data_IF_284541117343
#
_entry.id   IF_284541117343
#
_cell.length_a   1.000
_cell.length_b   1.000
_cell.length_c   1.000
_cell.angle_alpha   90.00
_cell.angle_beta   90.00
_cell.angle_gamma   90.00
#
_symmetry.space_group_name_H-M   'P 1'
#
loop_
_entity.id
_entity.type
_entity.pdbx_description
1 polymer ?
#
# COMPACT_ATOMS: atom_id res chain seq x y z
N UNK A 1 22.89 -7.90 42.42
CA UNK A 1 23.49 -7.92 40.80
C UNK A 1 21.64 -6.80 40.38
N UNK A 2 21.91 -6.04 39.75
CA UNK A 2 20.62 -5.36 39.65
C UNK A 2 20.19 -6.08 38.46
N UNK A 3 18.59 -6.60 38.78
CA UNK A 3 17.70 -7.72 37.58
C UNK A 3 17.43 -6.94 36.61
N UNK A 4 16.84 -5.74 36.96
CA UNK A 4 15.76 -4.72 36.29
C UNK A 4 16.23 -5.20 34.51
N UNK A 5 15.11 -5.51 33.63
CA UNK A 5 15.99 -5.58 32.38
C UNK A 5 16.21 -4.64 31.55
N UNK A 6 16.81 -4.52 30.88
CA UNK A 6 17.82 -3.47 29.76
C UNK A 6 15.85 -2.96 28.75
N UNK A 7 16.04 -1.94 28.36
CA UNK A 7 14.83 -1.45 27.49
C UNK A 7 15.70 -0.94 26.41
N UNK A 8 14.98 -1.46 25.04
CA UNK A 8 15.77 -0.86 23.47
C UNK A 8 14.48 0.12 23.09
N UNK A 9 14.66 1.42 22.93
CA UNK A 9 13.97 1.95 21.97
C UNK A 9 14.57 2.05 20.30
N UNK A 10 13.20 2.11 19.67
CA UNK A 10 13.19 1.69 18.38
C UNK A 10 12.51 3.18 17.60
N UNK A 11 13.28 3.68 17.57
CA UNK A 11 12.66 5.67 17.01
C UNK A 11 12.85 6.13 15.10
N UNK A 12 11.72 6.10 14.81
CA UNK A 12 11.17 6.41 13.89
C UNK A 12 11.59 7.95 14.02
N UNK A 13 12.61 8.63 13.00
CA UNK A 13 12.54 10.30 13.18
C UNK A 13 12.34 10.55 11.53
N UNK A 14 11.56 10.27 11.02
CA UNK A 14 10.94 10.88 10.48
C UNK A 14 11.74 11.00 8.88
N UNK A 15 11.32 11.41 7.42
CA UNK A 15 11.85 11.23 6.47
C UNK A 15 12.88 12.36 6.29
N UNK A 16 13.38 13.14 6.90
CA UNK A 16 14.62 14.43 6.77
C UNK A 16 14.33 15.72 7.46
N UNK A 17 12.58 15.96 8.13
CA UNK A 17 12.41 17.47 8.35
C UNK A 17 12.44 17.29 9.64
N UNK A 18 13.22 17.95 10.93
CA UNK A 18 13.17 17.63 12.10
C UNK A 18 11.37 17.88 12.48
N UNK A 19 10.46 18.58 12.20
CA UNK A 19 9.56 18.95 11.91
C UNK A 19 8.16 17.85 11.52
N UNK A 20 9.45 16.30 11.43
CA UNK A 20 8.41 15.02 11.49
C UNK A 20 8.87 13.87 12.69
N UNK A 21 9.64 14.97 13.63
CA UNK A 21 9.38 14.44 14.60
C UNK A 21 8.26 14.22 15.59
N UNK A 22 7.63 12.88 15.50
CA UNK A 22 6.16 12.83 17.12
C UNK A 22 6.66 13.27 18.14
N UNK A 23 5.52 13.50 18.70
CA UNK A 23 5.56 13.51 20.37
C UNK A 23 6.34 12.41 21.18
N UNK A 24 5.91 11.11 20.55
CA UNK A 24 5.93 10.15 20.95
C UNK A 24 7.53 10.04 20.93
N UNK A 25 8.32 10.49 19.26
CA UNK A 25 9.38 10.09 19.16
C UNK A 25 10.05 11.34 20.21
N UNK A 26 9.77 12.34 20.16
CA UNK A 26 10.56 13.42 21.38
C UNK A 26 10.57 13.00 22.67
N UNK A 27 9.41 12.16 23.45
CA UNK A 27 9.57 11.50 24.92
C UNK A 27 10.40 10.30 24.83
N UNK A 28 10.47 9.72 23.51
CA UNK A 28 11.01 8.38 23.76
C UNK A 28 12.71 9.23 23.72
N UNK A 29 13.20 10.04 23.03
CA UNK A 29 14.19 10.50 23.01
C UNK A 29 15.04 11.15 24.56
N UNK A 30 13.96 11.57 25.04
CA UNK A 30 14.13 12.39 26.46
C UNK A 30 14.33 11.17 27.43
N UNK A 31 13.86 9.63 27.33
CA UNK A 31 13.76 8.78 28.22
C UNK A 31 15.09 7.93 28.16
N UNK A 32 15.90 8.10 26.88
CA UNK A 32 16.92 7.30 26.98
C UNK A 32 18.53 7.88 27.39
N UNK A 33 19.03 6.85 27.89
CA UNK A 33 20.60 6.72 28.61
C UNK A 33 21.21 6.73 27.15
N UNK A 34 21.48 5.80 26.54
CA UNK A 34 22.51 5.71 25.73
C UNK A 34 21.29 5.36 24.21
N UNK A 35 22.14 6.44 23.20
CA UNK A 35 22.26 6.10 21.42
C UNK A 35 22.85 5.15 20.86
N UNK A 36 22.66 4.64 20.44
CA UNK A 36 23.08 3.62 18.98
C UNK A 36 23.61 4.46 17.89
N UNK A 37 24.52 4.90 17.36
CA UNK A 37 24.36 5.27 16.15
C UNK A 37 25.61 4.75 14.94
N UNK A 38 25.12 4.03 13.87
CA UNK A 38 25.61 3.31 13.20
C UNK A 38 26.04 4.28 11.59
N UNK A 39 27.34 3.81 11.47
CA UNK A 39 28.08 4.95 10.55
C UNK A 39 28.47 4.16 9.61
N UNK A 40 28.65 5.24 8.74
CA UNK A 40 29.16 4.85 7.05
C UNK A 40 30.50 5.64 7.18
N UNK A 41 31.74 5.41 7.83
CA UNK A 41 32.88 6.79 7.63
C UNK A 41 32.39 7.82 7.59
N UNK A 42 33.17 8.81 6.70
CA UNK A 42 33.38 10.17 6.73
C UNK A 42 32.10 10.82 5.42
N UNK A 43 31.23 9.70 4.88
CA UNK A 43 30.51 10.28 3.45
C UNK A 43 29.13 10.41 4.14
N UNK A 44 28.66 10.91 5.09
CA UNK A 44 27.10 11.06 5.17
C UNK A 44 26.71 12.64 6.81
N UNK A 45 27.85 13.28 6.19
CA UNK A 45 27.91 14.69 7.13
C UNK A 45 26.43 15.35 7.75
N UNK A 46 26.05 15.18 6.55
CA UNK A 46 24.55 16.23 6.58
C UNK A 46 23.32 15.19 7.39
N UNK A 47 22.99 13.94 7.27
CA UNK A 47 22.24 13.17 7.91
C UNK A 47 22.75 12.85 9.36
N UNK A 48 24.28 12.76 9.71
CA UNK A 48 24.46 12.43 10.86
C UNK A 48 24.59 13.72 11.45
N UNK A 49 24.86 14.58 10.86
CA UNK A 49 24.25 16.37 11.92
C UNK A 49 23.47 16.60 11.94
N UNK A 50 22.09 16.09 11.05
CA UNK A 50 20.48 16.36 11.57
C UNK A 50 20.45 15.12 13.06
N UNK A 51 20.79 14.10 12.70
CA UNK A 51 20.42 13.70 14.34
C UNK A 51 21.20 13.68 15.28
N UNK A 52 22.59 14.47 15.58
CA UNK A 52 23.23 15.35 16.28
C UNK A 52 22.20 16.56 16.86
N UNK A 53 21.18 17.28 15.95
CA UNK A 53 21.17 18.19 16.51
C UNK A 53 19.54 17.97 16.54
N UNK A 54 19.04 16.64 16.61
CA UNK A 54 17.96 16.33 17.51
C UNK A 54 18.03 16.10 18.51
N UNK A 55 19.36 15.08 18.72
CA UNK A 55 19.55 14.62 20.21
C UNK A 55 19.82 16.07 21.07
N UNK A 56 20.67 16.96 20.58
CA UNK A 56 21.01 18.44 21.12
C UNK A 56 20.14 18.65 21.88
N UNK A 57 18.65 18.61 20.92
CA UNK A 57 17.37 19.55 20.93
C UNK A 57 16.86 18.96 22.00
N UNK A 58 16.55 17.78 22.04
CA UNK A 58 15.72 16.29 22.73
C UNK A 58 15.68 15.97 23.66
N UNK A 59 17.07 15.09 23.74
CA UNK A 59 17.83 14.23 24.72
C UNK A 59 17.69 14.83 26.02
N UNK A 60 17.67 14.27 27.24
CA UNK A 60 17.87 14.47 28.34
C UNK A 60 19.13 14.45 28.79
N UNK A 61 20.06 15.33 29.61
CA UNK A 61 21.03 15.09 30.18
C UNK A 61 20.76 13.98 31.78
N UNK A 62 21.97 13.65 31.95
CA UNK A 62 23.36 12.84 30.93
C UNK A 62 22.67 11.64 30.53
N UNK A 63 23.13 11.64 28.89
CA UNK A 63 23.01 10.89 28.35
C UNK A 63 24.35 10.28 26.86
N UNK A 64 24.74 9.19 26.49
CA UNK A 64 25.33 9.30 26.04
C UNK A 64 25.38 8.98 24.41
N UNK A 65 26.49 9.09 23.43
CA UNK A 65 25.85 8.78 22.03
C UNK A 65 27.77 7.52 21.93
N UNK A 66 26.75 6.57 21.50
CA UNK A 66 27.86 5.53 21.11
C UNK A 66 27.92 4.85 19.98
N UNK A 67 28.73 5.13 19.10
CA UNK A 67 29.16 5.19 17.69
C UNK A 67 29.79 3.78 17.12
N UNK A 68 29.13 3.10 16.04
CA UNK A 68 29.75 2.12 15.74
C UNK A 68 30.35 2.14 13.80
N UNK A 69 30.73 1.55 13.75
CA UNK A 69 31.34 1.36 12.31
C UNK A 69 30.03 0.15 11.43
N UNK A 70 29.35 0.80 10.38
CA UNK A 70 28.21 -0.25 10.31
C UNK A 70 29.12 -1.12 9.47
N UNK A 71 28.64 -2.65 9.27
CA UNK A 71 29.79 -3.74 8.48
C UNK A 71 29.57 -2.99 6.65
N UNK A 72 30.78 -3.42 6.26
CA UNK A 72 30.86 -3.30 4.55
C UNK A 72 30.16 -4.16 4.23
N UNK A 73 29.20 -3.80 3.07
CA UNK A 73 28.28 -4.89 2.15
C UNK A 73 29.19 -5.15 0.93
N UNK A 74 29.51 -5.90 0.08
CA UNK A 74 30.08 -5.82 -0.68
C UNK A 74 29.40 -5.82 -1.66
N UNK A 75 29.07 -5.17 -2.81
CA UNK A 75 28.17 -5.26 -3.75
C UNK A 75 28.54 -5.29 -5.11
N UNK A 76 29.59 -5.55 -5.31
CA UNK A 76 30.41 -6.37 -6.54
C UNK A 76 30.35 -7.76 -6.97
N UNK A 77 30.30 -8.42 -5.21
CA UNK A 77 29.58 -9.79 -6.10
C UNK A 77 27.91 -10.48 -6.10
N UNK A 78 27.36 -9.04 -6.44
CA UNK A 78 25.84 -9.45 -6.90
C UNK A 78 25.49 -10.18 -7.65
N UNK A 79 25.82 -11.36 -8.10
CA UNK A 79 25.49 -12.22 -9.06
C UNK A 79 23.79 -12.50 -8.69
N UNK A 80 22.52 -12.97 -9.76
CA UNK A 80 21.48 -13.50 -9.14
C UNK A 80 20.99 -14.58 -8.20
N UNK A 81 22.20 -14.99 -7.94
CA UNK A 81 22.12 -16.48 -6.89
C UNK A 81 23.26 -16.13 -5.56
N UNK A 82 23.64 -14.80 -5.85
CA UNK A 82 24.96 -14.07 -4.56
C UNK A 82 24.03 -13.40 -3.38
N UNK A 83 23.22 -12.14 -4.11
CA UNK A 83 22.62 -11.17 -3.53
C UNK A 83 22.08 -12.16 -2.51
N UNK A 84 21.10 -12.97 -2.08
CA UNK A 84 20.64 -13.31 -0.87
C UNK A 84 21.77 -13.77 0.45
N UNK A 85 23.00 -14.41 -0.34
CA UNK A 85 23.70 -14.85 0.84
C UNK A 85 24.88 -13.78 1.25
N UNK A 86 25.06 -12.59 0.18
CA UNK A 86 25.87 -11.67 0.96
C UNK A 86 24.62 -10.93 1.90
N UNK A 87 23.64 -10.70 1.15
CA UNK A 87 22.64 -9.65 2.44
C UNK A 87 22.38 -10.57 3.85
N UNK A 88 22.22 -11.77 3.71
CA UNK A 88 22.26 -12.80 5.06
C UNK A 88 23.56 -12.43 6.06
N UNK A 89 24.73 -12.73 5.31
CA UNK A 89 26.15 -12.47 5.92
C UNK A 89 26.46 -10.96 6.70
N UNK A 90 26.56 -10.12 5.75
CA UNK A 90 26.15 -8.64 6.06
C UNK A 90 25.12 -8.48 7.37
N UNK A 91 23.81 -8.90 7.49
CA UNK A 91 23.13 -9.18 8.52
C UNK A 91 23.09 -9.52 9.11
N UNK A 92 24.48 -10.69 9.76
CA UNK A 92 24.63 -11.37 10.60
C UNK A 92 25.86 -10.99 11.23
N UNK A 93 26.80 -10.40 10.40
CA UNK A 93 27.63 -9.23 11.26
C UNK A 93 27.36 -8.36 11.85
N UNK A 94 25.79 -7.48 11.38
CA UNK A 94 25.53 -6.45 12.19
C UNK A 94 24.68 -6.47 13.02
N UNK A 95 23.73 -7.70 13.13
CA UNK A 95 23.16 -8.36 14.46
C UNK A 95 24.17 -8.65 15.49
N UNK A 96 25.60 -9.13 15.08
CA UNK A 96 26.61 -9.87 16.40
C UNK A 96 27.35 -8.10 16.86
N UNK A 97 27.58 -7.39 15.85
CA UNK A 97 27.47 -5.80 16.21
C UNK A 97 26.37 -5.35 17.14
N UNK A 98 25.32 -5.26 17.32
CA UNK A 98 24.30 -4.65 18.04
C UNK A 98 24.34 -5.57 19.27
N UNK A 99 24.39 -6.51 19.37
CA UNK A 99 24.77 -7.80 20.42
C UNK A 99 25.74 -7.26 21.29
N UNK A 100 26.87 -6.99 20.71
CA UNK A 100 28.12 -6.54 21.39
C UNK A 100 27.66 -5.08 21.99
N UNK A 101 27.13 -4.47 21.23
CA UNK A 101 26.92 -2.61 21.87
C UNK A 101 26.10 -2.63 22.82
N UNK A 102 24.67 -3.36 23.16
CA UNK A 102 23.54 -3.87 24.03
C UNK A 102 24.34 -4.13 25.11
N UNK A 103 24.95 -5.40 24.60
CA UNK A 103 25.22 -6.13 26.16
C UNK A 103 27.00 -5.23 26.79
N UNK A 104 27.60 -4.30 26.30
CA UNK A 104 28.91 -3.98 26.82
C UNK A 104 28.75 -2.60 26.59
N UNK A 105 27.75 -2.18 26.55
CA UNK A 105 27.62 0.25 26.55
C UNK A 105 26.24 -0.42 27.37
N UNK A 106 24.77 -1.17 27.33
CA UNK A 106 23.81 -0.72 28.38
C UNK A 106 23.99 -1.60 29.33
N UNK A 107 23.80 -1.09 30.46
CA UNK A 107 23.28 -1.06 31.70
C UNK A 107 22.17 -2.02 32.36
N UNK A 108 22.39 -2.85 33.05
CA UNK A 108 21.02 -3.47 33.30
C UNK A 108 19.80 -2.49 33.88
N UNK A 109 18.43 -2.34 33.58
CA UNK A 109 18.05 -0.93 33.84
C UNK A 109 17.92 0.20 33.10
N UNK A 110 18.91 0.30 32.03
CA UNK A 110 18.98 1.50 31.38
C UNK A 110 18.21 1.12 30.10
N UNK A 111 18.04 2.96 29.41
CA UNK A 111 16.66 2.44 28.61
C UNK A 111 18.06 3.09 27.28
N UNK A 112 17.93 1.57 25.81
CA UNK A 112 19.04 2.53 24.97
C UNK A 112 17.95 2.48 23.84
N UNK A 113 18.66 3.30 22.24
CA UNK A 113 17.67 4.15 21.56
C UNK A 113 18.69 3.89 20.49
N UNK A 114 18.10 3.37 19.36
CA UNK A 114 17.95 3.14 18.15
C UNK A 114 17.92 4.44 16.93
N UNK A 115 17.75 5.57 16.47
CA UNK A 115 17.30 6.33 15.57
C UNK A 115 17.00 6.01 14.05
N UNK A 116 15.97 5.66 13.83
CA UNK A 116 15.45 5.04 12.39
C UNK A 116 14.94 6.07 11.46
N UNK A 117 15.63 5.91 10.47
CA UNK A 117 14.98 7.69 9.29
C UNK A 117 13.81 7.06 8.96
N UNK A 118 12.82 7.72 8.72
CA UNK A 118 11.17 7.16 8.65
C UNK A 118 10.62 6.39 9.62
N UNK A 119 10.17 5.35 8.83
CA UNK A 119 9.27 4.54 10.15
C UNK A 119 9.96 2.97 10.25
N UNK A 120 10.13 2.74 11.74
CA UNK A 120 10.79 1.70 11.67
C UNK A 120 10.35 0.00 11.00
N UNK A 121 8.91 0.31 10.72
CA UNK A 121 8.42 -0.75 9.96
C UNK A 121 8.75 -1.14 8.67
N UNK A 122 8.88 0.82 7.97
CA UNK A 122 9.18 0.11 6.34
C UNK A 122 10.57 0.10 5.85
N UNK A 123 10.76 -1.29 5.36
CA UNK A 123 12.22 -1.01 4.50
C UNK A 123 14.02 -0.90 5.45
N UNK A 124 13.52 -1.26 6.65
CA UNK A 124 14.76 -0.70 8.03
C UNK A 124 14.82 -2.77 8.31
N UNK A 125 16.18 -2.40 9.14
CA UNK A 125 16.69 -3.69 9.14
C UNK A 125 16.71 -3.95 10.99
N UNK A 126 16.66 -2.90 11.36
CA UNK A 126 16.62 -2.86 13.19
C UNK A 126 16.09 -4.08 13.97
N UNK A 127 14.63 -3.87 13.69
CA UNK A 127 13.69 -4.81 14.24
C UNK A 127 14.25 -6.54 14.00
N UNK A 128 14.54 -6.36 12.54
CA UNK A 128 14.59 -7.95 12.19
C UNK A 128 16.28 -8.01 12.79
N UNK A 129 17.01 -7.38 13.27
CA UNK A 129 17.93 -7.59 13.91
C UNK A 129 17.75 -7.92 15.86
N UNK A 130 17.69 -7.23 15.69
CA UNK A 130 16.39 -7.03 17.04
C UNK A 130 16.27 -8.59 17.59
N UNK A 131 15.29 -8.68 17.06
CA UNK A 131 14.80 -10.27 17.07
C UNK A 131 15.33 -11.44 16.94
N UNK A 132 16.44 -11.62 15.73
CA UNK A 132 17.48 -11.91 15.92
C UNK A 132 18.12 -12.09 17.10
N UNK A 133 18.74 -11.23 17.88
CA UNK A 133 19.49 -11.08 18.69
C UNK A 133 18.49 -11.81 20.04
N UNK A 134 17.35 -11.29 20.24
CA UNK A 134 16.64 -11.79 21.42
C UNK A 134 16.30 -13.60 21.28
N UNK A 135 16.70 -13.84 20.00
CA UNK A 135 15.79 -15.48 19.75
C UNK A 135 17.48 -16.13 20.15
N UNK A 136 18.89 -15.18 20.31
CA UNK A 136 20.03 -16.03 20.52
C UNK A 136 20.31 -15.99 22.15
N UNK A 137 19.54 -15.12 22.82
CA UNK A 137 19.15 -14.73 23.99
C UNK A 137 20.28 -15.01 24.88
N UNK A 138 21.33 -14.63 24.56
CA UNK A 138 22.98 -13.81 25.13
C UNK A 138 22.72 -12.87 25.65
N UNK A 139 21.91 -11.51 25.61
CA UNK A 139 21.55 -10.69 26.30
C UNK A 139 20.16 -10.39 26.09
N UNK A 140 19.50 -10.22 27.84
CA UNK A 140 17.89 -10.23 28.06
C UNK A 140 17.70 -8.36 27.78
N UNK A 141 16.88 -7.91 26.78
CA UNK A 141 16.01 -6.43 26.86
C UNK A 141 14.48 -6.50 25.91
N UNK A 142 13.79 -5.50 26.80
CA UNK A 142 12.92 -5.13 25.70
C UNK A 142 12.98 -4.36 24.89
N UNK A 143 12.05 -4.86 23.97
CA UNK A 143 12.04 -3.91 23.00
C UNK A 143 10.62 -2.89 22.62
N UNK A 144 10.68 -1.69 22.74
CA UNK A 144 9.31 -0.83 22.57
C UNK A 144 9.73 0.06 20.81
N UNK A 145 8.78 0.54 19.98
CA UNK A 145 9.33 0.55 18.94
C UNK A 145 7.94 2.06 18.71
N UNK A 146 8.53 3.06 18.56
CA UNK A 146 8.23 4.59 17.91
C UNK A 146 7.66 4.72 16.68
N UNK A 147 6.61 5.00 16.31
CA UNK A 147 6.38 5.61 14.75
C UNK A 147 6.92 6.71 14.51
N UNK A 148 7.44 6.82 12.89
CA UNK A 148 7.84 7.85 12.37
C UNK A 148 6.90 8.48 11.00
N UNK A 149 7.44 9.79 10.29
CA UNK A 149 6.85 10.11 9.03
C UNK A 149 7.88 9.39 8.19
N UNK A 150 6.86 8.05 7.58
CA UNK A 150 7.88 7.56 6.32
C UNK A 150 7.85 8.66 5.17
N UNK A 151 8.75 8.07 4.43
CA UNK A 151 9.44 8.37 3.41
C UNK A 151 7.69 9.18 1.84
N UNK A 152 7.39 7.46 2.13
CA UNK A 152 6.12 7.31 1.02
C UNK A 152 4.93 8.61 2.19
N UNK A 153 4.86 8.93 3.32
CA UNK A 153 3.62 9.65 3.54
C UNK A 153 4.43 10.95 3.05
N UNK A 154 5.27 11.47 3.49
CA UNK A 154 6.11 12.42 3.15
C UNK A 154 5.89 12.76 1.74
N UNK A 155 6.19 12.32 0.71
CA UNK A 155 6.63 12.32 -0.77
C UNK A 155 4.66 12.57 -0.87
N UNK A 156 3.59 11.99 -0.50
CA UNK A 156 1.95 12.27 -1.05
C UNK A 156 1.56 13.33 -0.80
N UNK A 157 1.89 13.55 0.61
CA UNK A 157 2.02 15.07 1.35
C UNK A 157 2.78 16.00 0.65
N UNK A 158 4.06 16.02 0.14
CA UNK A 158 4.50 17.18 -0.52
C UNK A 158 4.15 17.32 -1.89
N UNK A 159 3.69 16.17 -2.77
CA UNK A 159 2.81 16.36 -3.96
C UNK A 159 1.37 16.96 -3.76
N UNK A 160 1.01 16.89 -2.64
CA UNK A 160 -0.45 17.21 -2.22
C UNK A 160 -1.35 15.87 -2.42
N UNK A 161 -1.41 14.57 -2.82
CA UNK A 161 -2.14 13.93 -3.39
C UNK A 161 -2.13 12.45 -2.16
N UNK A 162 -3.59 11.93 -2.52
CA UNK A 162 -3.77 10.58 -1.88
C UNK A 162 -2.72 9.26 -2.73
N UNK A 163 -2.42 8.32 -1.36
CA UNK A 163 -1.61 7.52 -1.91
C UNK A 163 -2.53 6.32 -2.86
N UNK A 164 -3.77 6.34 -2.65
CA UNK A 164 -4.32 5.43 -3.32
C UNK A 164 -5.53 6.60 -4.27
N UNK A 165 -6.33 5.85 -5.55
CA UNK A 165 -7.04 6.33 -5.95
C UNK A 165 -8.44 5.48 -5.21
N UNK A 166 -9.53 6.05 -5.29
CA UNK A 166 -10.80 5.52 -5.02
C UNK A 166 -11.00 4.10 -4.82
N UNK A 167 -10.88 3.35 -4.25
CA UNK A 167 -10.87 1.62 -4.52
C UNK A 167 -9.94 1.11 -4.98
N UNK A 168 -9.13 1.23 -5.07
CA UNK A 168 -7.78 0.88 -5.69
C UNK A 168 -6.64 0.59 -4.58
N UNK A 169 -6.07 -0.26 -4.83
CA UNK A 169 -4.81 -0.66 -3.76
C UNK A 169 -3.77 -0.29 -3.95
N UNK A 170 -2.88 -0.14 -2.62
CA UNK A 170 -1.78 0.51 -2.61
C UNK A 170 -0.19 -0.48 -2.51
N UNK A 171 0.34 -0.59 -3.44
CA UNK A 171 1.54 -1.38 -3.48
C UNK A 171 2.76 -0.87 -3.20
N UNK A 172 3.59 -0.78 -2.36
CA UNK A 172 4.95 -0.47 -1.45
C UNK A 172 6.01 -1.70 -2.19
N UNK A 173 6.89 -1.13 -2.73
CA UNK A 173 7.76 -2.06 -3.17
C UNK A 173 9.30 -1.74 -3.42
N UNK A 174 10.20 -2.43 -4.06
CA UNK A 174 11.36 -1.85 -4.44
C UNK A 174 11.69 -1.88 -5.42
N UNK A 175 12.18 -1.42 -5.54
CA UNK A 175 12.17 -1.06 -7.47
C UNK A 175 12.91 -2.73 -8.75
N UNK A 176 13.52 -3.46 -7.65
CA UNK A 176 14.02 -4.94 -8.50
C UNK A 176 12.53 -5.45 -8.54
N UNK A 177 11.53 -5.25 -7.90
CA UNK A 177 10.32 -6.18 -7.82
C UNK A 177 9.56 -5.47 -8.63
N UNK A 178 9.69 -4.60 -9.03
CA UNK A 178 8.80 -3.53 -10.25
C UNK A 178 9.67 -4.19 -11.59
N UNK A 179 10.58 -4.22 -11.80
CA UNK A 179 11.23 -4.94 -12.82
C UNK A 179 10.42 -6.30 -13.32
N UNK A 180 10.50 -6.81 -12.17
CA UNK A 180 10.35 -8.51 -12.12
C UNK A 180 8.92 -8.60 -12.09
N UNK A 181 7.76 -7.50 -11.86
CA UNK A 181 5.88 -7.78 -11.75
C UNK A 181 5.70 -6.85 -12.55
N UNK A 182 6.18 -5.67 -13.18
CA UNK A 182 5.52 -4.48 -13.87
C UNK A 182 4.59 -3.84 -13.07
N UNK A 183 4.16 -2.89 -13.78
CA UNK A 183 2.89 -2.41 -13.05
C UNK A 183 1.25 -3.38 -13.05
N UNK A 184 0.75 -3.39 -12.05
CA UNK A 184 -0.56 -4.29 -11.47
C UNK A 184 -1.26 -2.96 -11.88
N UNK A 185 -2.74 -3.37 -11.18
CA UNK A 185 -4.14 -2.48 -10.97
C UNK A 185 -3.79 -1.93 -9.68
N UNK A 186 -2.72 -1.40 -8.95
CA UNK A 186 -2.94 -0.74 -7.47
C UNK A 186 -1.79 0.22 -7.98
N UNK A 187 -1.99 1.59 -7.23
CA UNK A 187 -1.29 2.83 -7.11
C UNK A 187 0.03 2.24 -6.73
N UNK A 188 1.24 2.07 -7.60
CA UNK A 188 2.63 1.63 -6.73
C UNK A 188 3.76 2.58 -6.31
N UNK A 189 3.52 2.86 -5.01
CA UNK A 189 4.81 3.38 -4.86
C UNK A 189 6.30 2.40 -4.53
N UNK A 190 7.49 2.87 -5.16
CA UNK A 190 8.69 2.70 -5.19
C UNK A 190 9.86 2.97 -4.54
N UNK A 191 10.61 2.12 -4.02
CA UNK A 191 11.51 2.77 -2.86
C UNK A 191 12.84 1.82 -3.30
N UNK A 192 13.65 2.53 -2.67
CA UNK A 192 14.98 1.38 -2.84
C UNK A 192 15.54 1.40 -4.24
N UNK A 193 15.31 2.29 -5.26
CA UNK A 193 15.48 2.48 -6.75
C UNK A 193 17.03 2.56 -6.73
N UNK A 194 18.16 1.74 -7.29
CA UNK A 194 19.34 2.11 -7.57
C UNK A 194 19.33 2.63 -9.18
N UNK A 195 18.96 2.23 -9.88
CA UNK A 195 18.79 2.20 -11.49
C UNK A 195 17.74 2.71 -12.14
N UNK A 196 16.70 3.51 -11.72
CA UNK A 196 15.80 4.40 -12.38
C UNK A 196 15.14 3.07 -12.87
N UNK A 197 14.03 2.56 -12.42
CA UNK A 197 13.58 1.24 -12.98
C UNK A 197 11.85 1.65 -13.25
N UNK A 198 12.04 3.06 -13.21
CA UNK A 198 10.42 3.66 -13.61
C UNK A 198 11.20 3.78 -15.16
N UNK A 199 12.38 4.00 -15.57
CA UNK A 199 12.55 4.29 -17.07
C UNK A 199 12.13 2.80 -17.98
N UNK A 200 12.02 1.77 -17.27
CA UNK A 200 11.67 0.55 -17.99
C UNK A 200 10.07 0.19 -18.42
N UNK A 201 9.58 1.33 -17.26
CA UNK A 201 8.18 0.74 -17.59
C UNK A 201 7.21 1.62 -18.96
N UNK A 202 6.76 0.54 -19.79
CA UNK A 202 6.21 0.76 -20.98
C UNK A 202 4.62 1.06 -21.32
N UNK A 203 4.38 2.16 -20.69
CA UNK A 203 2.76 2.67 -20.79
C UNK A 203 2.61 4.28 -21.05
N UNK A 204 2.22 4.39 -21.59
CA UNK A 204 1.61 6.29 -21.74
C UNK A 204 0.80 6.66 -21.12
N UNK A 205 -0.09 5.59 -19.98
CA UNK A 205 -1.20 6.42 -19.07
C UNK A 205 -0.65 6.14 -18.02
N UNK A 206 0.80 6.24 -17.52
CA UNK A 206 1.51 5.97 -16.25
C UNK A 206 1.56 7.77 -15.94
N UNK A 207 1.32 8.05 -14.84
CA UNK A 207 1.83 9.33 -14.34
C UNK A 207 2.94 9.10 -13.16
N UNK A 208 3.83 9.76 -13.04
CA UNK A 208 4.90 9.55 -12.09
C UNK A 208 4.57 11.07 -10.87
N UNK A 209 4.77 10.59 -9.57
CA UNK A 209 4.98 11.27 -8.73
C UNK A 209 6.20 11.37 -7.99
N UNK A 210 7.63 11.79 -8.50
CA UNK A 210 8.76 12.11 -7.52
C UNK A 210 9.57 12.60 -6.65
N UNK A 211 10.17 12.11 -5.81
CA UNK A 211 10.92 12.96 -4.74
C UNK A 211 12.32 12.33 -4.33
N UNK A 212 13.39 12.96 -4.23
CA UNK A 212 14.64 13.37 -3.76
C UNK A 212 14.55 14.17 -2.34
N UNK A 213 15.21 13.48 -1.92
CA UNK A 213 15.70 13.87 -0.34
C UNK A 213 14.41 14.85 0.56
N UNK A 214 13.30 14.08 0.29
CA UNK A 214 12.08 14.42 0.70
C UNK A 214 11.95 15.10 1.88
N UNK A 215 11.31 16.22 2.23
CA UNK A 215 11.29 16.81 3.64
C UNK A 215 12.49 17.40 3.93
N UNK A 216 13.98 17.85 3.21
CA UNK A 216 15.09 18.26 3.41
C UNK A 216 15.64 19.67 2.90
N UNK A 217 16.05 20.30 3.50
CA UNK A 217 16.41 21.81 2.82
C UNK A 217 16.67 21.38 0.99
N UNK A 218 17.19 20.08 0.48
CA UNK A 218 17.72 19.50 -0.47
C UNK A 218 16.64 18.95 -1.63
N UNK A 219 15.12 18.91 -1.22
CA UNK A 219 14.37 18.60 -1.61
C UNK A 219 14.05 18.94 -3.35
N UNK A 220 13.63 17.50 -4.21
CA UNK A 220 13.53 17.96 -5.38
C UNK A 220 12.14 17.11 -5.63
N UNK A 221 11.15 18.10 -6.41
CA UNK A 221 9.98 17.17 -6.37
C UNK A 221 10.02 17.22 -8.16
N UNK A 222 9.09 16.35 -8.93
CA UNK A 222 8.98 15.94 -10.38
C UNK A 222 7.98 14.93 -10.53
N UNK A 223 6.82 15.73 -11.08
CA UNK A 223 5.12 15.10 -11.53
C UNK A 223 4.90 15.61 -13.04
N UNK A 224 3.82 14.14 -13.12
CA UNK A 224 3.57 14.55 -14.63
C UNK A 224 3.42 13.20 -15.35
N UNK A 225 3.53 12.99 -16.58
CA UNK A 225 2.88 11.75 -17.86
C UNK A 225 4.52 11.09 -17.50
N UNK A 226 4.77 9.66 -17.68
CA UNK A 226 6.01 9.11 -16.83
C UNK A 226 6.69 9.55 -18.51
N UNK A 227 6.28 9.27 -19.46
CA UNK A 227 6.87 9.45 -21.27
C UNK A 227 8.06 11.22 -21.33
N UNK A 228 7.00 12.14 -20.70
CA UNK A 228 7.18 13.48 -20.56
C UNK A 228 8.32 13.93 -19.60
N UNK A 229 8.65 13.09 -18.37
CA UNK A 229 9.43 13.53 -16.94
C UNK A 229 10.14 12.63 -16.93
N UNK A 230 10.20 11.28 -17.29
CA UNK A 230 10.96 10.26 -16.81
C UNK A 230 12.78 10.93 -17.14
N UNK A 231 13.00 11.54 -18.18
CA UNK A 231 14.19 12.50 -18.41
C UNK A 231 14.61 13.49 -18.04
N UNK A 232 13.78 13.90 -17.29
CA UNK A 232 14.12 15.17 -16.98
C UNK A 232 14.53 14.67 -15.04
N UNK A 233 13.94 13.68 -14.52
CA UNK A 233 14.18 12.92 -13.31
C UNK A 233 15.70 12.35 -14.01
N UNK A 234 15.97 11.43 -14.41
CA UNK A 234 16.93 10.70 -14.79
C UNK A 234 18.19 12.23 -14.83
N UNK A 235 18.43 13.13 -15.38
CA UNK A 235 19.24 14.26 -15.37
C UNK A 235 19.11 14.60 -13.84
N UNK A 236 17.79 14.90 -13.08
CA UNK A 236 18.08 15.60 -11.64
C UNK A 236 18.78 14.88 -10.90
N UNK A 237 18.69 13.49 -10.84
CA UNK A 237 19.41 12.23 -9.99
C UNK A 237 20.64 12.52 -10.21
N UNK A 238 20.96 12.66 -11.43
CA UNK A 238 22.66 12.17 -11.75
C UNK A 238 23.30 13.55 -11.50
N UNK A 239 22.45 14.90 -11.22
CA UNK A 239 23.25 16.28 -10.86
C UNK A 239 22.97 15.91 -9.30
N UNK A 240 22.22 15.61 -8.58
CA UNK A 240 22.34 16.03 -6.85
C UNK A 240 23.23 14.60 -6.24
N UNK A 241 23.10 13.19 -7.57
CA UNK A 241 24.15 12.21 -6.47
C UNK A 241 25.55 12.94 -7.29
N UNK A 242 25.68 13.60 -7.83
CA UNK A 242 27.31 14.16 -8.16
C UNK A 242 27.60 15.22 -7.54
N UNK A 243 26.28 16.04 -6.67
CA UNK A 243 26.49 17.17 -5.97
C UNK A 243 27.01 16.76 -4.32
N UNK A 244 25.98 15.89 -4.12
CA UNK A 244 25.79 15.22 -2.63
C UNK A 244 26.32 13.44 -2.30
N UNK A 245 27.17 13.26 -3.32
CA UNK A 245 28.03 11.87 -3.20
C UNK A 245 26.64 11.07 -3.09
N UNK A 246 25.60 11.22 -2.97
CA UNK A 246 24.46 10.01 -2.76
C UNK A 246 23.12 10.56 -3.54
N UNK A 247 22.11 9.61 -3.50
CA UNK A 247 21.09 10.31 -3.20
C UNK A 247 20.07 8.79 -3.26
N UNK A 248 18.71 9.73 -2.37
CA UNK A 248 17.60 8.74 -2.04
C UNK A 248 16.25 9.50 -2.24
N UNK A 249 15.59 9.00 -3.46
CA UNK A 249 14.48 9.32 -3.91
C UNK A 249 13.68 8.09 -3.69
N UNK A 250 12.09 8.42 -3.73
CA UNK A 250 10.89 7.15 -3.85
C UNK A 250 9.88 8.27 -5.18
N UNK A 251 9.51 7.41 -5.19
CA UNK A 251 8.27 7.98 -6.44
C UNK A 251 6.51 6.55 -6.26
N UNK A 252 5.71 7.44 -6.54
CA UNK A 252 4.61 6.83 -6.94
C UNK A 252 4.25 6.54 -8.16
N UNK A 253 4.01 5.64 -8.65
CA UNK A 253 3.57 5.48 -10.50
C UNK A 253 1.79 5.03 -10.28
N UNK A 254 1.28 5.81 -11.37
CA UNK A 254 -0.25 5.59 -11.30
C UNK A 254 -0.48 5.78 -12.52
N UNK A 255 -1.68 4.80 -12.77
CA UNK A 255 -2.20 4.65 -14.18
C UNK A 255 -3.31 5.33 -14.37
N UNK A 256 -3.09 6.55 -14.81
CA UNK A 256 -4.24 7.53 -15.07
C UNK A 256 -5.18 7.49 -16.24
N UNK A 257 -6.36 7.62 -16.47
CA UNK A 257 -6.98 7.54 -17.93
C UNK A 257 -6.58 9.15 -18.08
N UNK A 258 -5.93 8.94 -19.59
CA UNK A 258 -5.49 9.96 -20.61
C UNK A 258 -7.04 10.21 -20.64
N UNK A 259 -7.69 11.74 -20.25
CA UNK A 259 -8.79 12.19 -21.74
C UNK A 259 -8.06 12.11 -22.77
N UNK A 260 -9.02 11.52 -23.50
CA UNK A 260 -8.83 11.84 -25.22
C UNK A 260 -8.86 13.12 -25.51
N UNK A 261 -7.23 13.04 -26.44
CA UNK A 261 -7.05 14.22 -27.23
C UNK A 261 -7.83 14.23 -28.18
N UNK A 262 -8.80 14.80 -28.34
CA UNK A 262 -10.28 14.81 -29.55
C UNK A 262 -10.68 15.91 -29.33
N UNK A 263 -11.04 17.38 -29.72
CA UNK A 263 -11.73 17.90 -29.81
C UNK A 263 -11.34 19.58 -29.87
N UNK A 264 -10.12 19.93 -30.87
CA UNK A 264 -10.89 22.06 -30.93
C UNK A 264 -12.07 22.43 -31.53
N UNK A 265 -12.82 22.74 -30.62
CA UNK A 265 -13.58 23.88 -31.33
C UNK A 265 -13.66 25.23 -30.53
N UNK A 266 -13.50 26.32 -31.11
CA UNK A 266 -13.29 27.51 -31.01
C UNK A 266 -14.11 27.88 -29.75
N UNK A 267 -13.27 28.48 -29.25
CA UNK A 267 -14.04 30.20 -28.25
C UNK A 267 -13.04 30.87 -27.68
N UNK A 268 -12.21 31.38 -28.31
CA UNK A 268 -11.51 32.84 -28.11
C UNK A 268 -11.85 33.77 -28.73
N UNK A 269 -12.15 34.57 -28.60
CA UNK A 269 -11.82 35.69 -29.25
C UNK A 269 -13.08 37.27 -28.27
N UNK A 270 -12.62 38.37 -28.27
CA UNK A 270 -12.50 38.87 -27.43
C UNK A 270 -12.80 39.05 -26.16
N UNK A 271 -12.25 40.00 -25.30
CA UNK A 271 -11.51 41.44 -25.61
C UNK A 271 -10.50 41.59 -24.18
N UNK A 272 -9.40 42.04 -24.62
CA UNK A 272 -8.58 43.13 -23.46
C UNK A 272 -8.55 44.29 -23.35
N UNK A 273 -8.02 44.70 -22.23
CA UNK A 273 -8.44 46.01 -21.59
C UNK A 273 -8.89 46.51 -20.54
N UNK A 274 -8.44 46.99 -19.40
CA UNK A 274 -9.37 48.37 -18.68
C UNK A 274 -8.67 47.81 -17.45
N UNK A 275 -7.73 48.92 -16.78
CA UNK A 275 -7.12 49.39 -15.85
C UNK A 275 -7.91 49.44 -14.26
N UNK A 276 -6.76 49.93 -13.54
CA UNK A 276 -7.05 49.85 -11.82
C UNK A 276 -7.61 51.01 -11.34
N UNK A 277 -8.18 50.38 -10.13
CA UNK A 277 -8.91 51.49 -9.37
C UNK A 277 -9.64 50.66 -7.95
N UNK A 278 -9.16 51.39 -6.47
CA UNK A 278 -9.20 51.21 -5.09
C UNK A 278 -10.46 51.53 -4.53
N UNK A 279 -11.01 50.74 -3.71
CA UNK A 279 -11.49 50.57 -2.43
C UNK A 279 -12.75 50.28 -1.76
N UNK A 280 -12.55 49.34 -0.83
CA UNK A 280 -13.77 49.53 0.26
C UNK A 280 -15.36 49.00 0.51
N UNK A 281 -15.91 48.51 0.81
CA UNK A 281 -17.09 48.03 1.24
C UNK A 281 -17.97 46.82 1.29
N UNK A 282 -18.29 46.63 2.70
CA UNK A 282 -18.69 45.30 3.39
C UNK A 282 -20.16 44.69 2.70
N UNK A 283 -20.37 43.63 2.90
CA UNK A 283 -21.44 42.85 3.25
C UNK A 283 -22.32 41.94 2.44
N UNK A 284 -22.33 40.75 2.79
CA UNK A 284 -23.41 39.61 2.75
C UNK A 284 -23.86 39.00 1.20
N UNK A 285 -23.45 37.57 1.69
CA UNK A 285 -24.61 36.65 1.46
C UNK A 285 -24.89 35.90 0.04
N UNK A 286 -24.30 35.08 -0.29
CA UNK A 286 -24.58 34.13 -1.08
C UNK A 286 -23.92 32.88 -1.18
N UNK A 287 -24.50 31.69 -1.07
CA UNK A 287 -23.93 29.86 -0.93
C UNK A 287 -23.47 29.59 -2.47
N UNK A 288 -22.58 28.66 -2.68
CA UNK A 288 -22.08 28.11 -3.87
C UNK A 288 -23.49 27.45 -4.82
N UNK A 289 -23.51 27.65 -5.70
CA UNK A 289 -24.38 26.29 -6.60
C UNK A 289 -23.77 25.45 -7.14
N UNK A 290 -24.33 24.06 -6.79
CA UNK A 290 -24.24 22.91 -6.92
C UNK A 290 -24.05 22.64 -8.74
N UNK A 291 -22.69 21.96 -9.63
CA UNK A 291 -22.56 21.36 -10.40
C UNK A 291 -23.39 20.07 -10.35
N UNK A 292 -23.97 20.08 -11.58
CA UNK A 292 -24.59 18.59 -11.97
C UNK A 292 -24.00 17.68 -11.97
N UNK A 293 -24.43 16.46 -10.91
CA UNK A 293 -24.18 15.22 -11.02
C UNK A 293 -24.64 14.23 -12.37
N UNK A 294 -22.75 13.50 -12.96
CA UNK A 294 -23.57 13.13 -14.03
C UNK A 294 -23.94 11.48 -13.98
N UNK A 295 -24.92 11.30 -14.59
CA UNK A 295 -25.96 9.80 -14.65
C UNK A 295 -25.04 8.60 -14.52
N UNK A 296 -25.48 8.16 -12.86
CA UNK A 296 -25.60 6.50 -13.52
C UNK A 296 -26.10 6.12 -14.06
N UNK A 297 -25.67 4.54 -14.72
CA UNK A 297 -26.50 3.56 -15.52
C UNK A 297 -27.68 3.15 -14.25
N UNK A 298 -28.63 3.24 -14.41
CA UNK A 298 -29.64 2.54 -13.67
C UNK A 298 -30.01 1.03 -14.08
N UNK A 299 -30.02 0.22 -13.29
CA UNK A 299 -29.89 -1.20 -13.45
C UNK A 299 -31.47 -1.57 -14.10
N UNK A 300 -32.03 -2.35 -14.78
CA UNK A 300 -33.03 -2.71 -15.03
C UNK A 300 -34.27 -3.23 -13.55
N UNK A 301 -35.17 -2.49 -13.38
CA UNK A 301 -35.72 -2.61 -12.05
C UNK A 301 -36.60 -3.92 -12.91
N UNK A 302 -37.36 -4.83 -11.74
CA UNK A 302 -38.06 -6.33 -12.02
C UNK A 302 -39.43 -5.49 -12.29
N UNK A 303 -39.97 -5.87 -13.38
CA UNK A 303 -41.40 -5.75 -13.80
C UNK A 303 -42.63 -6.54 -13.07
N UNK A 304 -43.31 -6.09 -12.14
CA UNK A 304 -44.11 -6.62 -11.16
C UNK A 304 -45.38 -5.62 -10.96
N UNK A 305 -46.57 -6.41 -10.73
CA UNK A 305 -47.91 -4.80 -10.56
C UNK A 305 -48.13 -4.98 -8.79
N UNK A 306 -48.33 -3.55 -8.95
CA UNK A 306 -48.24 -3.07 -7.46
C UNK A 306 -49.82 -3.81 -6.42
N UNK A 307 -49.00 -4.09 -5.45
CA UNK A 307 -50.11 -4.63 -4.12
C UNK A 307 -50.09 -3.88 -3.28
N UNK A 308 -51.04 -3.84 -2.41
CA UNK A 308 -51.48 -3.33 -1.33
C UNK A 308 -50.76 -3.03 0.07
N UNK A 309 -50.89 -1.85 0.71
CA UNK A 309 -50.09 -1.99 1.49
C UNK A 309 -50.82 -2.77 3.21
N UNK A 310 -49.56 -4.06 3.59
CA UNK A 310 -49.95 -4.36 4.96
C UNK A 310 -49.11 -4.16 6.09
N UNK A 311 -49.21 -3.86 7.21
CA UNK A 311 -48.29 -3.82 8.55
C UNK A 311 -46.73 -4.09 7.93
N UNK A 312 -46.05 -3.47 9.01
CA UNK A 312 -44.56 -3.46 8.72
C UNK A 312 -44.20 -5.10 9.49
N UNK A 313 -44.14 -5.61 8.44
CA UNK A 313 -43.69 -6.90 9.26
C UNK A 313 -42.12 -7.41 8.65
N UNK A 314 -40.87 -8.15 9.18
CA UNK A 314 -39.51 -8.21 8.76
C UNK A 314 -39.18 -8.05 7.13
N UNK A 315 -38.12 -7.68 7.21
CA UNK A 315 -38.18 -6.46 6.04
C UNK A 315 -37.52 -7.83 4.70
N UNK A 316 -38.45 -6.76 4.05
CA UNK A 316 -38.62 -7.39 2.40
C UNK A 316 -36.98 -7.23 1.54
N UNK A 317 -35.92 -7.68 2.64
CA UNK A 317 -34.28 -6.95 2.38
C UNK A 317 -34.04 -8.33 1.82
N UNK A 318 -33.47 -8.80 0.42
CA UNK A 318 -32.62 -10.00 -0.58
C UNK A 318 -31.34 -9.14 -0.73
N UNK A 319 -29.75 -9.91 -0.44
CA UNK A 319 -28.91 -9.83 -1.19
C UNK A 319 -28.85 -10.75 -1.76
N UNK A 320 -28.08 -10.36 -3.06
CA UNK A 320 -28.20 -11.19 -4.26
C UNK A 320 -27.15 -11.27 -4.71
N UNK A 321 -25.56 -11.78 -4.70
CA UNK A 321 -24.22 -11.09 -5.34
C UNK A 321 -24.45 -11.51 -6.66
N UNK A 322 -23.62 -10.71 -7.35
CA UNK A 322 -23.59 -10.74 -8.76
C UNK A 322 -21.60 -10.87 -8.27
N UNK A 323 -21.43 -12.15 -9.84
CA UNK A 323 -20.28 -12.95 -9.97
C UNK A 323 -19.96 -12.40 -11.54
N UNK A 324 -18.82 -12.03 -11.47
CA UNK A 324 -18.27 -11.45 -13.40
C UNK A 324 -18.15 -13.09 -13.32
N UNK A 325 -18.27 -13.27 -15.17
CA UNK A 325 -18.75 -14.52 -15.89
C UNK A 325 -17.80 -13.74 -17.04
N UNK A 326 -17.21 -14.47 -18.04
CA UNK A 326 -16.63 -14.11 -19.32
C UNK A 326 -18.06 -14.70 -20.47
N UNK A 327 -18.45 -15.60 -20.06
CA UNK A 327 -19.37 -15.92 -20.65
C UNK A 327 -20.80 -17.14 -20.12
N UNK A 328 -22.34 -16.36 -19.77
CA UNK A 328 -23.28 -16.40 -18.81
C UNK A 328 -24.15 -17.59 -19.66
N UNK A 329 -23.79 -18.56 -20.64
CA UNK A 329 -24.18 -19.61 -21.04
C UNK A 329 -23.70 -20.94 -20.39
N UNK A 330 -22.43 -20.66 -20.58
CA UNK A 330 -21.27 -21.88 -20.07
C UNK A 330 -20.95 -21.77 -18.51
N UNK A 331 -20.96 -20.30 -17.86
CA UNK A 331 -21.32 -20.35 -16.52
C UNK A 331 -22.62 -21.28 -15.97
N UNK A 332 -23.87 -20.95 -16.22
CA UNK A 332 -24.82 -21.65 -15.68
C UNK A 332 -24.88 -22.80 -15.95
N UNK A 333 -24.55 -23.25 -17.49
CA UNK A 333 -23.86 -25.05 -17.35
C UNK A 333 -23.46 -25.50 -16.09
N UNK A 334 -22.63 -24.66 -15.61
CA UNK A 334 -21.81 -25.27 -14.51
C UNK A 334 -22.65 -25.26 -13.21
N UNK A 335 -22.71 -23.68 -12.76
CA UNK A 335 -23.94 -23.90 -11.79
C UNK A 335 -25.27 -24.94 -11.73
N UNK A 336 -25.69 -25.35 -12.68
CA UNK A 336 -26.54 -26.48 -12.57
C UNK A 336 -26.68 -27.41 -12.41
N UNK A 337 -24.95 -28.00 -12.32
CA UNK A 337 -24.72 -29.27 -11.31
C UNK A 337 -24.24 -29.29 -10.43
N UNK A 338 -24.48 -27.48 -9.42
CA UNK A 338 -24.74 -27.39 -7.99
C UNK A 338 -26.14 -27.37 -8.22
N UNK A 339 -27.03 -28.09 -8.58
CA UNK A 339 -28.30 -27.49 -8.69
C UNK A 339 -29.32 -26.31 -8.76
N UNK A 340 -28.50 -25.53 -9.40
CA UNK A 340 -29.06 -24.10 -10.15
C UNK A 340 -29.56 -23.86 -10.89
N UNK A 341 -30.66 -23.31 -11.13
CA UNK A 341 -31.46 -23.32 -12.48
C UNK A 341 -31.39 -21.87 -12.52
N UNK A 342 -31.66 -21.47 -13.82
CA UNK A 342 -31.65 -20.19 -14.99
C UNK A 342 -32.82 -19.65 -14.31
N UNK A 343 -33.42 -18.21 -13.90
CA UNK A 343 -34.44 -17.93 -13.62
C UNK A 343 -34.63 -16.49 -15.02
N UNK A 344 -33.90 -16.11 -14.81
CA UNK A 344 -33.62 -14.54 -16.10
C UNK A 344 -32.56 -14.88 -16.82
N UNK A 345 -32.78 -13.57 -18.33
CA UNK A 345 -31.51 -13.11 -18.61
C UNK A 345 -31.66 -11.83 -19.18
N UNK A 346 -31.38 -11.09 -19.13
CA UNK A 346 -31.58 -9.81 -19.29
C UNK A 346 -29.84 -9.45 -20.64
N UNK A 347 -30.39 -8.90 -21.71
CA UNK A 347 -29.75 -8.38 -22.67
C UNK A 347 -29.93 -7.03 -23.13
N UNK A 348 -29.07 -6.08 -22.94
CA UNK A 348 -29.62 -4.94 -24.08
C UNK A 348 -29.94 -4.74 -25.35
N UNK A 349 -29.31 -5.44 -26.02
CA UNK A 349 -29.47 -5.71 -27.30
C UNK A 349 -28.61 -7.40 -27.68
N UNK A 350 -28.93 -8.09 -29.04
CA UNK A 350 -28.12 -9.33 -29.27
C UNK A 350 -26.81 -8.84 -29.60
N UNK A 351 -25.86 -9.97 -28.67
CA UNK A 351 -24.79 -10.10 -29.20
C UNK A 351 -23.83 -8.95 -27.85
N UNK A 352 -24.33 -8.17 -26.92
CA UNK A 352 -24.10 -7.51 -26.07
C UNK A 352 -24.35 -8.37 -24.73
N UNK A 353 -23.49 -7.98 -23.43
CA UNK A 353 -23.25 -8.64 -22.29
C UNK A 353 -24.19 -8.93 -21.59
N UNK A 354 -24.93 -9.96 -21.12
CA UNK A 354 -25.64 -10.94 -20.67
C UNK A 354 -25.55 -10.60 -19.10
N UNK A 355 -26.90 -10.40 -18.60
CA UNK A 355 -26.92 -10.06 -17.31
C UNK A 355 -27.98 -11.38 -16.61
N UNK A 356 -27.84 -12.24 -15.95
CA UNK A 356 -28.26 -13.86 -15.78
C UNK A 356 -28.64 -14.09 -14.54
N UNK A 357 -29.26 -14.44 -14.16
CA UNK A 357 -30.72 -14.65 -12.72
C UNK A 357 -30.21 -16.34 -12.83
N UNK A 358 -29.85 -17.07 -11.30
CA UNK A 358 -29.38 -18.22 -11.41
C UNK A 358 -29.88 -18.41 -9.49
N UNK A 359 -31.33 -19.78 -9.68
CA UNK A 359 -31.26 -19.52 -8.03
C UNK A 359 -30.99 -21.15 -7.88
N UNK A 360 -31.03 -21.60 -6.25
CA UNK A 360 -31.09 -23.16 -5.73
C UNK A 360 -31.86 -22.46 -4.61
N UNK A 361 -33.29 -22.70 -4.33
CA UNK A 361 -33.96 -22.65 -3.45
C UNK A 361 -34.06 -21.61 -3.21
N UNK A 362 -33.73 -20.89 -1.95
CA UNK A 362 -33.53 -19.44 -1.43
C UNK A 362 -32.30 -18.61 -1.83
N UNK A 363 -31.33 -19.35 -2.42
CA UNK A 363 -30.47 -18.96 -2.40
C UNK A 363 -30.54 -18.25 -4.25
N UNK A 364 -30.26 -17.10 -4.28
CA UNK A 364 -29.60 -16.33 -5.42
C UNK A 364 -28.65 -15.76 -5.79
N UNK A 365 -28.11 -15.71 -7.21
CA UNK A 365 -26.67 -15.08 -7.75
C UNK A 365 -26.96 -14.84 -9.12
N UNK A 366 -26.16 -13.92 -9.67
CA UNK A 366 -26.49 -12.74 -10.46
C UNK A 366 -24.90 -13.24 -11.17
N UNK A 367 -24.87 -13.44 -11.93
CA UNK A 367 -24.12 -13.97 -13.30
C UNK A 367 -23.88 -12.58 -14.46
N UNK A 368 -22.73 -11.96 -14.42
CA UNK A 368 -22.63 -10.59 -15.16
C UNK A 368 -21.36 -10.62 -16.44
N UNK A 369 -21.94 -10.77 -17.34
CA UNK A 369 -21.02 -10.47 -18.84
C UNK A 369 -19.85 -9.13 -18.70
N UNK A 370 -21.17 -8.02 -18.14
CA UNK A 370 -20.23 -6.54 -17.81
C UNK A 370 -19.25 -6.46 -17.26
N UNK A 371 -18.14 -5.82 -17.49
CA UNK A 371 -16.74 -5.36 -17.09
C UNK A 371 -17.19 -4.05 -16.16
N UNK A 372 -16.85 -4.30 -14.93
CA UNK A 372 -17.81 -3.20 -13.80
C UNK A 372 -18.24 -3.71 -13.00
N UNK A 373 -19.44 -4.52 -13.28
CA UNK A 373 -20.45 -5.15 -12.62
C UNK A 373 -20.00 -6.18 -10.98
N UNK A 374 -18.87 -6.57 -11.14
CA UNK A 374 -17.85 -7.38 -10.09
C UNK A 374 -16.81 -8.02 -10.98
N UNK A 375 -15.37 -7.65 -9.64
CA UNK A 375 -14.73 -8.62 -9.39
C UNK A 375 -13.96 -10.15 -9.59
N UNK A 376 -13.53 -10.15 -10.83
CA UNK A 376 -13.30 -11.94 -10.99
C UNK A 376 -12.19 -12.21 -9.38
N UNK A 377 -12.66 -13.72 -9.77
CA UNK A 377 -12.58 -14.36 -8.04
C UNK A 377 -12.73 -14.30 -7.10
N UNK A 378 -14.48 -14.03 -7.09
CA UNK A 378 -15.12 -13.71 -5.98
C UNK A 378 -15.53 -15.20 -5.11
N UNK A 379 -15.09 -15.26 -3.65
CA UNK A 379 -15.85 -16.29 -2.82
C UNK A 379 -17.41 -15.83 -2.32
N UNK A 380 -17.77 -17.43 -2.64
CA UNK A 380 -19.05 -17.76 -1.99
C UNK A 380 -19.20 -18.55 -1.52
N UNK A 381 -19.49 -18.88 -0.53
CA UNK A 381 -19.79 -19.59 0.43
C UNK A 381 -21.79 -20.55 0.70
N UNK A 382 -21.45 -21.69 0.31
CA UNK A 382 -22.87 -22.45 0.15
C UNK A 382 -22.41 -23.21 1.32
N UNK A 383 -24.05 -23.15 1.96
CA UNK A 383 -24.29 -24.14 3.05
C UNK A 383 -25.16 -24.85 2.05
N UNK A 384 -25.24 -26.12 2.39
CA UNK A 384 -25.66 -27.48 1.90
C UNK A 384 -25.93 -28.92 2.79
N UNK A 385 -27.27 -29.49 3.28
CA UNK A 385 -27.15 -30.94 3.62
C UNK A 385 -26.28 -31.90 3.35
N UNK A 386 -25.83 -32.37 2.28
CA UNK A 386 -25.14 -32.58 1.73
C UNK A 386 -23.74 -32.48 1.06
N UNK A 387 -22.91 -32.22 1.69
CA UNK A 387 -21.79 -32.04 0.71
C UNK A 387 -21.02 -33.01 -0.10
N UNK A 388 -21.30 -34.37 0.59
CA UNK A 388 -20.72 -35.46 -0.03
C UNK A 388 -21.52 -35.75 -1.56
N UNK A 389 -22.58 -35.77 -1.99
CA UNK A 389 -23.56 -35.80 -2.97
C UNK A 389 -22.83 -34.28 -4.21
N UNK A 390 -22.03 -33.41 -3.87
CA UNK A 390 -21.35 -32.03 -4.47
C UNK A 390 -20.50 -32.74 -4.77
N UNK A 391 -19.53 -33.14 -3.83
CA UNK A 391 -18.37 -33.65 -3.95
C UNK A 391 -18.17 -34.49 -5.14
N UNK A 392 -19.20 -35.62 -4.91
CA UNK A 392 -18.92 -36.25 -5.74
C UNK A 392 -19.56 -36.11 -7.17
N UNK A 393 -20.39 -34.93 -7.89
CA UNK A 393 -20.96 -34.24 -8.72
C UNK A 393 -19.46 -33.95 -9.17
N UNK A 394 -18.26 -33.09 -8.86
CA UNK A 394 -17.24 -32.43 -9.02
C UNK A 394 -16.59 -33.20 -9.06
N UNK A 395 -16.09 -34.71 -8.20
CA UNK A 395 -15.18 -35.59 -8.20
C UNK A 395 -14.22 -34.75 -7.49
N UNK A 396 -14.25 -34.46 -6.33
CA UNK A 396 -14.16 -33.20 -5.37
C UNK A 396 -13.75 -34.14 -3.99
N UNK A 397 -12.54 -33.72 -3.58
CA UNK A 397 -12.66 -34.29 -2.02
C UNK A 397 -12.71 -33.42 -0.69
N UNK A 398 -13.46 -34.23 0.24
CA UNK A 398 -14.01 -33.35 1.28
C UNK A 398 -13.20 -33.10 2.44
N UNK A 399 -12.78 -31.72 2.62
CA UNK A 399 -12.07 -31.80 3.78
C UNK A 399 -12.71 -30.98 5.15
N UNK A 400 -12.40 -31.74 6.22
CA UNK A 400 -12.81 -31.09 8.04
C UNK A 400 -11.82 -30.00 8.04
N UNK A 401 -13.37 -28.87 8.29
CA UNK A 401 -13.01 -27.81 8.76
C UNK A 401 -13.51 -27.33 10.33
N UNK A 402 -13.04 -26.19 11.17
CA UNK A 402 -13.06 -26.50 12.21
C UNK A 402 -15.26 -26.35 12.85
N UNK A 403 -16.01 -26.22 11.30
CA UNK A 403 -17.22 -25.63 11.87
C UNK A 403 -18.29 -26.22 10.91
N UNK A 404 -17.57 -26.98 9.88
CA UNK A 404 -18.15 -27.82 8.47
C UNK A 404 -17.03 -28.50 8.08
N UNK A 405 -18.00 -29.69 7.39
CA UNK A 405 -17.20 -30.34 5.94
C UNK A 405 -17.62 -29.35 4.69
N UNK A 406 -16.49 -29.50 3.86
CA UNK A 406 -16.78 -28.40 2.84
C UNK A 406 -15.41 -28.95 1.57
N UNK A 407 -16.17 -28.46 0.32
CA UNK A 407 -15.08 -28.67 -0.49
C UNK A 407 -14.78 -27.22 -1.24
N UNK A 408 -13.97 -27.13 -1.93
CA UNK A 408 -13.42 -26.04 -2.63
C UNK A 408 -14.03 -26.19 -4.17
N UNK A 409 -14.81 -25.14 -4.53
CA UNK A 409 -14.91 -25.81 -6.71
C UNK A 409 -14.53 -24.25 -6.69
N UNK A 410 -14.21 -23.98 -8.60
CA UNK A 410 -14.00 -23.34 -9.31
C UNK A 410 -15.26 -23.71 -10.07
N UNK A 411 -15.46 -22.14 -11.12
CA UNK A 411 -15.97 -21.68 -12.04
C UNK A 411 -15.36 -21.88 -13.34
N UNK A 412 -16.12 -21.71 -14.04
CA UNK A 412 -15.19 -21.82 -15.63
C UNK A 412 -14.10 -20.25 -15.70
N UNK A 413 -14.62 -19.01 -14.76
CA UNK A 413 -14.26 -17.77 -14.78
C UNK A 413 -13.25 -17.41 -13.06
N UNK A 414 -13.37 -18.59 -12.49
CA UNK A 414 -11.95 -18.82 -11.73
C UNK A 414 -12.84 -18.29 -10.13
N UNK A 415 -14.08 -17.88 -10.01
CA UNK A 415 -14.77 -17.62 -8.72
C UNK A 415 -14.93 -18.78 -7.99
N UNK A 416 -14.54 -18.59 -6.84
CA UNK A 416 -14.29 -19.47 -5.70
C UNK A 416 -15.71 -19.68 -4.79
N UNK A 417 -15.99 -21.36 -4.96
CA UNK A 417 -17.55 -21.39 -4.39
C UNK A 417 -17.00 -22.55 -3.11
N UNK A 418 -16.91 -21.94 -1.88
CA UNK A 418 -16.72 -23.08 -0.83
C UNK A 418 -18.08 -23.71 -0.11
N UNK A 419 -18.53 -25.02 -0.68
CA UNK A 419 -19.57 -25.59 -0.18
C UNK A 419 -19.98 -26.66 1.24
N UNK A 420 -20.03 -26.36 2.15
CA UNK A 420 -20.19 -26.79 3.27
C UNK A 420 -20.85 -27.22 4.00
N UNK A 421 -21.36 -27.95 4.76
CA UNK A 421 -22.16 -29.03 5.92
C UNK A 421 -21.72 -28.58 6.69
N UNK A 422 -22.58 -28.00 7.69
CA UNK A 422 -22.34 -27.58 9.41
C UNK A 422 -22.03 -29.07 10.08
N UNK A 423 -20.81 -28.96 10.79
CA UNK A 423 -20.60 -30.21 11.99
C UNK A 423 -21.68 -29.79 12.99
N UNK A 424 -22.71 -30.66 13.25
CA UNK A 424 -23.54 -30.52 14.17
C UNK A 424 -22.99 -30.70 16.02
#
# INVERSE_FOLDING_TARGET
MNTDPRRLLVIGIGAGDPDHLTLAAVKAISRADVFFVLGKGPEKSSLTDLRRRMLDEHASPPFRVVEAEDPWRDRAREGRSGYTAAVHDWRSRRADLYERLIRDELGPGRTGAFLVWGDPALYDSTLGILAEIEERGTVAFDTEVVPGVSSVSALAARHRITLNQVGRPVRITPARRLREEGLDDADVVVMLDAGEAFTEVADDGVWIYWGAYVGTPDEILVSGPLPDVAGRISRLRAEARARHGWIMDTYLLRTVDRPMAGGADSAADSAADGAAGSASGGSSGRAPSARPAASTPSLPGPGGKAQEAGEPGEADAEAVPVLRVADAAAAVSWYERLGFAKQGEHRSEPGLPAFTEIARGPVKLFLSEHTGDAGPGTLVYLRVGDVDAVAGEFGASVTTAPRAREVELRDPDGNRLRVGTPLE
#
